data_IF_109324917744
#
_entry.id   IF_109324917744
#
_cell.length_a   1.000
_cell.length_b   1.000
_cell.length_c   1.000
_cell.angle_alpha   90.00
_cell.angle_beta   90.00
_cell.angle_gamma   90.00
#
_symmetry.space_group_name_H-M   'P 1'
#
loop_
_entity.id
_entity.type
_entity.pdbx_description
1 polymer ?
#
# COMPACT_ATOMS: atom_id res chain seq x y z
N UNK A 1 12.54 -5.93 -21.76
CA UNK A 1 13.34 -4.15 -21.40
C UNK A 1 12.65 -4.34 -19.92
N UNK A 2 13.91 -3.66 -19.21
CA UNK A 2 13.74 -3.67 -17.53
C UNK A 2 13.46 -2.20 -17.80
N UNK A 3 12.44 -1.86 -16.30
CA UNK A 3 11.46 -0.41 -16.35
C UNK A 3 12.17 -0.54 -14.92
N UNK A 4 12.24 0.99 -14.58
CA UNK A 4 12.31 1.39 -13.40
C UNK A 4 11.33 1.70 -12.41
N UNK A 5 10.77 1.53 -11.51
CA UNK A 5 9.32 1.32 -11.12
C UNK A 5 9.64 2.34 -9.36
N UNK A 6 8.89 2.94 -9.14
CA UNK A 6 8.90 3.14 -7.50
C UNK A 6 7.42 3.16 -6.84
N UNK A 7 7.18 2.14 -6.11
CA UNK A 7 6.17 1.86 -5.22
C UNK A 7 5.87 2.69 -3.86
N UNK A 8 5.03 2.85 -3.17
CA UNK A 8 4.73 3.82 -2.43
C UNK A 8 3.68 3.58 -1.27
N UNK A 9 3.65 2.72 -0.02
CA UNK A 9 3.07 2.44 0.59
C UNK A 9 3.12 1.59 1.75
N UNK A 10 2.49 1.13 2.58
CA UNK A 10 2.41 0.72 3.61
C UNK A 10 3.41 -0.89 3.82
N UNK A 11 4.05 -1.26 4.16
CA UNK A 11 4.05 -2.53 4.90
C UNK A 11 3.93 -3.20 6.45
N UNK A 12 3.22 -3.88 6.63
CA UNK A 12 2.70 -4.40 7.46
C UNK A 12 3.58 -5.60 7.88
N UNK A 13 3.30 -6.21 9.22
CA UNK A 13 3.65 -7.62 10.22
C UNK A 13 2.48 -8.15 10.13
N UNK A 14 2.39 -9.51 8.99
CA UNK A 14 1.47 -10.39 9.16
C UNK A 14 1.37 -11.66 10.19
N UNK A 15 0.87 -12.07 11.21
CA UNK A 15 0.83 -12.47 11.69
C UNK A 15 -0.58 -13.65 11.34
N UNK A 16 -0.18 -15.13 10.85
CA UNK A 16 -0.84 -15.99 10.77
C UNK A 16 -0.87 -17.29 11.42
N UNK A 17 -2.00 -17.52 11.75
CA UNK A 17 -2.47 -18.73 12.30
C UNK A 17 -1.98 -19.64 11.53
N UNK A 18 -1.35 -21.06 12.22
CA UNK A 18 -1.01 -21.95 11.30
C UNK A 18 -2.08 -22.95 10.48
N UNK A 19 -1.69 -23.01 9.53
CA UNK A 19 -2.41 -23.81 8.32
C UNK A 19 -4.15 -23.54 8.50
N UNK A 20 -4.95 -24.23 8.93
CA UNK A 20 -6.44 -23.56 9.03
C UNK A 20 -6.87 -23.25 10.40
N UNK A 21 -6.08 -23.48 11.29
CA UNK A 21 -6.58 -22.79 12.81
C UNK A 21 -7.26 -21.65 13.19
N UNK A 22 -7.83 -21.59 13.93
CA UNK A 22 -8.52 -20.25 14.40
C UNK A 22 -7.60 -19.97 15.33
N UNK A 23 -7.88 -18.47 15.65
CA UNK A 23 -7.03 -17.39 16.82
C UNK A 23 -7.07 -18.55 18.15
N UNK A 24 -7.77 -18.46 17.96
CA UNK A 24 -8.35 -19.46 19.92
C UNK A 24 -7.59 -20.64 19.98
N UNK A 25 -7.27 -21.65 18.85
CA UNK A 25 -6.62 -22.63 18.45
C UNK A 25 -5.07 -22.66 18.56
N UNK A 26 -4.84 -21.51 18.21
CA UNK A 26 -3.50 -21.53 17.48
C UNK A 26 -2.75 -21.15 18.70
N UNK A 27 -1.54 -21.47 19.20
CA UNK A 27 -0.25 -21.52 20.27
C UNK A 27 0.93 -20.77 19.50
N UNK A 28 1.17 -20.69 18.15
CA UNK A 28 2.03 -19.85 17.67
C UNK A 28 1.47 -18.69 16.01
N UNK A 29 2.00 -18.22 15.63
CA UNK A 29 1.62 -17.36 14.12
C UNK A 29 3.12 -17.35 13.78
N UNK A 30 2.61 -17.54 12.27
CA UNK A 30 3.77 -17.41 11.17
C UNK A 30 4.19 -16.22 11.01
N UNK A 31 5.23 -15.51 10.99
CA UNK A 31 5.36 -14.03 10.59
C UNK A 31 5.73 -14.31 9.20
N UNK A 32 5.41 -13.02 8.21
CA UNK A 32 5.24 -12.82 7.31
C UNK A 32 5.29 -10.92 6.92
N UNK A 33 5.68 -10.74 6.00
CA UNK A 33 5.56 -9.42 5.66
C UNK A 33 4.68 -8.85 4.79
N UNK A 34 4.17 -7.81 4.67
CA UNK A 34 3.15 -7.21 3.25
C UNK A 34 2.36 -5.96 3.20
N UNK A 35 2.45 -5.53 1.80
CA UNK A 35 1.38 -4.86 1.96
C UNK A 35 1.06 -4.60 0.48
N UNK A 36 -0.26 -3.59 -0.14
CA UNK A 36 -0.44 -3.67 -1.74
C UNK A 36 0.71 -3.61 -1.99
N UNK A 37 1.21 -2.27 -1.97
CA UNK A 37 2.41 -1.57 -2.67
C UNK A 37 3.38 -2.39 -2.91
N UNK A 38 3.74 -3.16 -1.58
CA UNK A 38 4.98 -3.99 -1.09
C UNK A 38 5.30 -4.96 -1.92
N UNK A 39 3.72 -5.40 -2.41
CA UNK A 39 3.88 -7.09 -3.04
C UNK A 39 3.96 -6.45 -4.39
N UNK A 40 3.40 -5.52 -4.78
CA UNK A 40 3.90 -5.44 -6.29
C UNK A 40 5.15 -5.01 -6.23
N UNK A 41 5.93 -4.11 -5.75
CA UNK A 41 7.46 -4.41 -5.51
C UNK A 41 7.81 -5.35 -5.58
N UNK A 42 7.90 -6.25 -4.77
CA UNK A 42 8.28 -7.88 -4.90
C UNK A 42 8.45 -8.41 -6.23
N UNK A 43 7.00 -7.98 -6.93
CA UNK A 43 6.37 -9.09 -8.20
C UNK A 43 7.65 -8.67 -9.08
N UNK A 44 7.23 -7.24 -9.13
CA UNK A 44 8.01 -6.69 -9.91
C UNK A 44 9.54 -6.74 -9.96
N UNK A 45 10.12 -6.52 -8.94
CA UNK A 45 11.56 -7.00 -8.85
C UNK A 45 11.84 -8.58 -9.32
N UNK A 46 11.05 -9.50 -8.93
CA UNK A 46 10.87 -10.90 -9.66
C UNK A 46 11.16 -11.09 -10.75
N UNK A 47 10.23 -10.06 -11.69
CA UNK A 47 10.17 -9.92 -12.83
C UNK A 47 11.20 -9.62 -12.90
N UNK A 48 12.60 -9.06 -13.06
CA UNK A 48 13.88 -8.36 -13.60
C UNK A 48 13.35 -6.70 -13.75
N UNK A 49 12.65 -6.65 -13.07
CA UNK A 49 12.50 -5.18 -12.98
C UNK A 49 13.61 -4.14 -11.95
N UNK A 50 14.04 -2.92 -12.32
CA UNK A 50 14.30 -1.73 -10.93
C UNK A 50 13.55 -1.04 -9.75
N UNK A 51 13.47 -1.80 -8.83
CA UNK A 51 11.94 -1.59 -8.15
C UNK A 51 12.92 -0.87 -6.85
N UNK A 52 12.08 0.56 -6.78
CA UNK A 52 12.47 1.17 -5.61
C UNK A 52 11.08 1.17 -4.68
N UNK A 53 11.32 1.10 -3.77
CA UNK A 53 9.81 0.87 -2.23
C UNK A 53 10.36 1.94 -1.54
N UNK A 54 8.83 2.96 -1.27
CA UNK A 54 9.12 4.22 -0.67
C UNK A 54 7.71 3.95 0.75
N UNK A 55 8.06 3.77 1.77
CA UNK A 55 7.71 3.95 2.86
C UNK A 55 8.18 4.65 4.28
N UNK A 56 7.11 4.64 5.26
CA UNK A 56 8.22 4.98 6.41
C UNK A 56 7.57 3.81 7.88
N UNK A 57 8.94 3.54 8.18
CA UNK A 57 8.90 2.40 8.82
C UNK A 57 9.80 2.48 10.45
N UNK A 58 9.42 2.15 11.73
CA UNK A 58 10.27 2.27 12.86
C UNK A 58 11.45 1.95 12.95
N UNK A 59 12.16 2.67 13.32
CA UNK A 59 13.23 2.11 14.22
C UNK A 59 14.01 1.41 15.11
N UNK A 60 13.21 0.21 14.64
CA UNK A 60 13.33 -0.94 15.71
C UNK A 60 13.49 -2.15 14.46
N UNK A 61 13.79 -3.50 15.41
CA UNK A 61 14.26 -4.90 15.00
C UNK A 61 12.69 -5.23 14.19
N UNK A 62 12.35 -5.22 14.50
CA UNK A 62 10.89 -5.53 13.71
C UNK A 62 10.78 -4.70 12.51
N UNK A 63 10.94 -3.41 12.31
CA UNK A 63 10.84 -2.84 11.21
C UNK A 63 12.29 -2.66 10.48
N UNK A 64 13.31 -3.03 11.08
CA UNK A 64 14.95 -4.08 10.56
C UNK A 64 14.39 -5.05 9.87
N UNK A 65 13.39 -6.11 10.68
CA UNK A 65 13.10 -7.41 9.83
C UNK A 65 12.08 -7.11 8.49
N UNK A 66 11.10 -5.82 8.53
CA UNK A 66 10.54 -5.91 7.01
C UNK A 66 11.06 -5.44 5.96
N UNK A 67 12.48 -4.57 6.17
CA UNK A 67 13.30 -4.00 5.19
C UNK A 67 14.38 -5.11 5.16
N UNK A 68 14.90 -6.16 5.83
CA UNK A 68 15.42 -7.08 5.12
C UNK A 68 14.84 -8.34 4.20
N UNK A 69 13.03 -8.41 4.28
CA UNK A 69 12.61 -9.60 3.91
C UNK A 69 12.19 -8.56 2.45
N UNK A 70 12.50 -6.95 2.16
CA UNK A 70 12.32 -6.51 0.88
C UNK A 70 13.37 -6.61 0.17
N UNK A 71 14.60 -6.15 1.23
CA UNK A 71 15.81 -6.52 0.27
C UNK A 71 16.16 -7.82 -0.21
N UNK A 72 15.99 -8.93 0.44
CA UNK A 72 16.53 -10.14 -0.47
C UNK A 72 15.01 -10.23 -1.45
N UNK A 73 14.49 -9.72 -2.01
CA UNK A 73 13.86 -10.00 -3.15
C UNK A 73 13.97 -8.79 -4.34
N UNK A 74 15.07 -8.48 -3.94
CA UNK A 74 15.79 -7.28 -4.88
C UNK A 74 15.10 -6.03 -5.28
N UNK A 75 14.40 -5.69 -4.23
CA UNK A 75 13.70 -4.16 -3.61
C UNK A 75 14.74 -3.56 -2.86
N UNK A 76 14.77 -2.09 -3.81
CA UNK A 76 16.00 -1.13 -3.46
C UNK A 76 14.73 0.06 -2.38
N UNK A 77 15.87 -0.40 -0.89
CA UNK A 77 14.48 0.47 0.25
C UNK A 77 15.68 1.56 0.72
N UNK A 78 16.63 2.19 -0.20
CA UNK A 78 17.24 3.17 0.50
C UNK A 78 16.51 4.40 0.95
N UNK A 79 15.31 4.38 0.40
CA UNK A 79 14.14 5.95 0.21
C UNK A 79 13.66 5.67 1.18
N UNK A 80 14.02 4.47 2.61
CA UNK A 80 12.52 4.29 2.98
C UNK A 80 12.90 4.98 4.26
N UNK A 81 11.86 5.89 4.94
CA UNK A 81 11.90 6.96 5.73
C UNK A 81 12.07 6.25 7.12
N UNK A 82 12.64 6.64 8.32
CA UNK A 82 12.83 5.91 9.43
C UNK A 82 12.07 6.38 10.78
N UNK A 83 11.21 6.01 11.23
CA UNK A 83 11.01 6.86 12.39
C UNK A 83 9.40 6.64 12.77
N UNK A 84 8.49 7.03 13.73
CA UNK A 84 7.26 6.78 14.39
C UNK A 84 7.50 5.50 15.56
N UNK A 85 6.51 4.82 15.96
CA UNK A 85 6.37 3.84 16.81
C UNK A 85 6.39 2.61 16.57
N UNK A 86 5.74 2.39 15.54
CA UNK A 86 5.22 0.85 15.42
C UNK A 86 4.93 0.34 13.80
N UNK A 87 5.31 -0.96 13.11
CA UNK A 87 4.56 -1.36 12.49
C UNK A 87 3.54 -1.22 12.67
N UNK A 88 2.72 -1.44 11.62
CA UNK A 88 1.10 -1.59 11.78
C UNK A 88 1.10 -3.44 11.07
N UNK A 89 0.23 -3.94 12.01
CA UNK A 89 0.12 -5.56 12.00
C UNK A 89 -1.04 -5.70 11.44
N UNK A 90 -1.33 -6.99 11.16
CA UNK A 90 -2.37 -8.00 10.87
C UNK A 90 -2.71 -9.27 11.21
N UNK A 91 -3.52 -10.03 11.94
CA UNK A 91 -3.53 -11.03 12.28
C UNK A 91 -4.41 -11.55 11.09
N UNK A 92 -4.00 -12.94 10.61
CA UNK A 92 -4.92 -13.82 9.29
C UNK A 92 -5.13 -15.20 9.23
N UNK A 93 -6.50 -15.52 9.70
CA UNK A 93 -7.16 -16.51 10.31
C UNK A 93 -7.07 -17.21 9.18
N UNK A 94 -7.12 -18.37 8.48
CA UNK A 94 -7.03 -18.79 6.72
C UNK A 94 -8.19 -19.44 7.05
N UNK A 95 -8.91 -19.04 5.83
CA UNK A 95 -10.73 -20.17 5.89
C UNK A 95 -10.34 -21.17 5.32
N UNK A 96 -11.41 -21.91 5.37
CA UNK A 96 -11.03 -23.21 5.54
C UNK A 96 -12.59 -23.91 5.00
N UNK A 97 -12.86 -24.53 3.34
CA UNK A 97 -13.82 -24.94 3.03
C UNK A 97 -14.79 -23.91 3.04
N UNK A 98 -16.17 -23.27 3.44
CA UNK A 98 -17.37 -22.37 3.42
C UNK A 98 -17.05 -21.50 4.49
N UNK A 99 -16.07 -21.53 5.25
CA UNK A 99 -15.78 -20.71 6.33
C UNK A 99 -14.71 -20.00 5.88
N UNK A 100 -14.96 -18.62 5.64
CA UNK A 100 -14.13 -17.52 5.20
C UNK A 100 -13.02 -17.19 6.08
N UNK A 101 -12.04 -16.66 5.38
CA UNK A 101 -10.81 -15.94 5.95
C UNK A 101 -11.20 -14.55 7.23
N UNK A 102 -10.58 -14.76 8.31
CA UNK A 102 -10.93 -13.80 9.08
C UNK A 102 -9.25 -12.70 9.36
N UNK A 103 -9.71 -11.44 8.91
CA UNK A 103 -8.79 -11.04 9.05
C UNK A 103 -8.70 -9.81 10.37
N UNK A 104 -7.48 -9.56 11.40
CA UNK A 104 -8.46 -8.47 12.25
C UNK A 104 -7.02 -7.40 12.33
N UNK A 105 -7.48 -6.15 11.87
CA UNK A 105 -6.26 -4.85 11.73
C UNK A 105 -5.94 -4.47 12.91
N UNK A 106 -4.54 -4.23 13.46
CA UNK A 106 -4.03 -3.39 14.74
C UNK A 106 -3.25 -2.46 13.81
N UNK A 107 -3.44 -1.26 13.07
CA UNK A 107 -2.50 -0.19 12.37
C UNK A 107 -2.81 0.94 12.85
N UNK A 108 -3.37 1.44 13.88
CA UNK A 108 -3.39 2.58 14.19
C UNK A 108 -2.37 3.31 14.70
N UNK A 109 -2.20 4.46 14.63
CA UNK A 109 -0.43 5.15 14.35
C UNK A 109 0.48 4.29 14.17
N UNK A 110 0.52 3.62 13.07
CA UNK A 110 1.65 2.93 12.01
C UNK A 110 2.47 4.20 11.48
N UNK A 111 4.08 3.92 11.81
CA UNK A 111 4.71 4.47 11.33
C UNK A 111 4.68 5.57 10.04
N UNK A 112 3.29 4.91 9.09
CA UNK A 112 3.16 5.29 7.74
C UNK A 112 2.23 6.44 8.02
N UNK A 113 1.63 5.89 9.07
CA UNK A 113 0.43 7.41 8.85
C UNK A 113 1.14 8.74 9.50
N UNK A 114 2.25 8.72 9.36
CA UNK A 114 3.23 10.01 10.70
C UNK A 114 3.82 10.03 8.76
N UNK A 115 3.96 9.38 7.82
CA UNK A 115 5.45 10.04 6.54
C UNK A 115 4.65 11.18 6.24
N UNK A 116 5.55 12.23 6.61
CA UNK A 116 5.44 13.52 5.39
C UNK A 116 6.62 13.99 4.44
N UNK A 117 5.92 14.07 3.15
CA UNK A 117 6.40 14.44 2.27
C UNK A 117 7.71 14.76 2.23
N UNK A 118 8.16 16.03 3.27
CA UNK A 118 9.28 16.27 3.55
C UNK A 118 10.51 15.59 3.47
N UNK A 119 10.02 14.40 3.99
CA UNK A 119 11.28 13.20 4.06
C UNK A 119 11.91 12.34 3.35
N UNK A 120 11.20 13.11 1.98
CA UNK A 120 11.54 12.27 0.94
C UNK A 120 11.96 13.67 -0.20
N UNK A 121 13.34 13.10 -0.71
CA UNK A 121 13.54 13.58 -1.90
C UNK A 121 12.94 13.51 -3.63
N UNK A 122 11.53 13.76 -4.09
CA UNK A 122 11.07 13.55 -4.68
C UNK A 122 11.78 13.65 -6.18
N UNK A 123 12.89 14.52 -6.38
CA UNK A 123 13.07 15.11 -7.11
C UNK A 123 14.07 14.06 -7.56
N UNK A 124 14.92 13.21 -6.35
CA UNK A 124 16.02 12.60 -6.90
C UNK A 124 15.23 10.66 -6.83
N UNK A 125 14.25 10.96 -6.26
CA UNK A 125 13.60 9.65 -6.12
C UNK A 125 12.96 9.20 -7.88
N UNK A 126 12.46 10.14 -8.50
CA UNK A 126 11.38 10.18 -9.83
C UNK A 126 12.83 10.05 -11.11
N UNK A 127 14.18 11.01 -10.57
CA UNK A 127 15.12 11.06 -11.89
C UNK A 127 15.20 9.64 -12.73
N UNK A 128 14.78 9.70 -13.52
CA UNK A 128 14.85 8.34 -14.70
C UNK A 128 14.08 6.88 -14.48
N UNK A 129 12.78 7.43 -13.64
CA UNK A 129 11.80 6.37 -13.03
C UNK A 129 10.69 6.41 -14.41
N UNK A 130 10.51 5.29 -14.65
CA UNK A 130 9.46 5.14 -15.61
C UNK A 130 7.98 4.86 -15.10
N UNK A 131 7.77 4.38 -14.04
CA UNK A 131 6.51 4.36 -13.47
C UNK A 131 6.68 4.41 -12.19
N UNK A 132 5.27 5.02 -11.96
CA UNK A 132 5.13 5.36 -9.97
C UNK A 132 3.58 4.79 -9.63
N UNK A 133 3.68 3.87 -8.75
CA UNK A 133 2.60 3.02 -8.82
C UNK A 133 2.42 3.05 -6.66
N UNK A 134 0.60 3.75 -6.52
CA UNK A 134 0.28 3.86 -5.01
C UNK A 134 -1.22 3.16 -5.11
N UNK A 135 -1.56 3.19 -3.92
CA UNK A 135 -2.99 2.25 -4.06
C UNK A 135 -3.91 3.32 -3.31
N UNK A 136 -5.34 3.32 -3.30
CA UNK A 136 -6.36 3.67 -2.71
C UNK A 136 -6.26 3.99 -0.78
N UNK A 137 -5.18 2.35 -0.65
CA UNK A 137 -5.32 2.44 0.89
C UNK A 137 -4.28 3.75 1.68
N UNK A 138 -3.34 4.01 0.58
CA UNK A 138 -2.15 4.96 1.25
C UNK A 138 -3.07 6.44 1.77
N UNK A 139 -3.71 6.95 0.93
CA UNK A 139 -4.32 8.70 1.37
C UNK A 139 -5.04 8.31 2.00
N UNK A 140 -5.67 7.59 1.92
CA UNK A 140 -6.91 7.28 3.10
C UNK A 140 -6.71 7.02 4.83
N UNK A 141 -5.27 6.73 5.02
CA UNK A 141 -4.63 6.30 6.50
C UNK A 141 -4.47 7.48 7.48
N UNK A 142 -4.38 8.47 6.73
CA UNK A 142 -4.06 9.74 7.60
C UNK A 142 -4.75 10.74 6.78
N UNK A 143 -4.27 12.22 7.40
CA UNK A 143 -4.04 13.81 6.51
C UNK A 143 -2.78 13.34 5.65
N UNK A 144 -1.58 13.21 6.96
CA UNK A 144 -0.13 13.47 6.57
C UNK A 144 -0.07 12.40 4.69
N UNK A 145 -0.55 11.14 4.95
CA UNK A 145 -0.42 10.64 4.19
C UNK A 145 -1.42 11.12 2.73
N UNK A 146 -2.49 11.27 2.94
CA UNK A 146 -3.12 12.08 2.05
C UNK A 146 -2.81 13.23 1.17
N UNK A 147 -1.75 13.65 1.96
CA UNK A 147 -0.67 14.97 1.39
C UNK A 147 0.95 14.10 1.13
N UNK A 148 1.01 13.40 1.29
CA UNK A 148 2.09 12.57 0.99
C UNK A 148 1.75 12.33 -0.23
N UNK A 149 0.63 11.43 -0.44
CA UNK A 149 0.21 11.16 -2.11
C UNK A 149 0.46 12.07 -2.75
N UNK A 150 -0.42 12.93 -2.73
CA UNK A 150 -0.88 13.70 -3.69
C UNK A 150 0.24 14.75 -4.11
N UNK A 151 1.49 14.90 -2.76
CA UNK A 151 2.76 15.06 -3.74
C UNK A 151 3.43 14.37 -4.36
N UNK A 152 3.14 12.97 -3.96
CA UNK A 152 4.33 12.13 -5.22
C UNK A 152 3.80 12.17 -6.13
N UNK A 153 1.99 12.07 -6.48
CA UNK A 153 1.71 12.16 -7.85
C UNK A 153 2.48 13.12 -8.56
N UNK A 154 1.90 14.29 -7.21
CA UNK A 154 2.02 15.45 -8.40
C UNK A 154 3.98 15.49 -9.32
N UNK A 155 4.77 15.32 -8.30
CA UNK A 155 6.06 15.00 -8.67
C UNK A 155 6.37 14.06 -9.68
N UNK A 156 5.60 12.87 -9.58
CA UNK A 156 5.96 11.95 -10.33
C UNK A 156 5.50 12.71 -11.89
N UNK A 157 4.36 13.48 -11.91
CA UNK A 157 3.64 13.94 -13.35
C UNK A 157 4.79 15.25 -13.52
N UNK A 158 5.34 15.98 -12.98
CA UNK A 158 6.68 16.77 -13.16
C UNK A 158 7.98 16.30 -13.63
N UNK A 159 8.18 15.34 -13.38
CA UNK A 159 9.01 14.52 -14.01
C UNK A 159 9.04 13.32 -15.22
N UNK A 160 7.37 13.69 -15.63
CA UNK A 160 7.15 12.66 -16.88
C UNK A 160 6.83 11.34 -16.43
N UNK A 161 7.07 11.22 -15.40
CA UNK A 161 6.66 9.17 -14.75
C UNK A 161 5.38 9.34 -15.10
N UNK A 162 5.30 8.12 -15.91
CA UNK A 162 3.74 7.21 -15.44
C UNK A 162 3.28 6.74 -14.33
N UNK A 163 1.81 7.20 -14.03
CA UNK A 163 1.69 6.84 -12.96
C UNK A 163 0.33 5.67 -12.75
N UNK A 164 0.12 4.80 -11.90
CA UNK A 164 -0.50 4.14 -11.70
C UNK A 164 -0.82 3.94 -10.18
N UNK A 165 -2.48 3.21 -10.62
CA UNK A 165 -3.28 3.69 -9.04
C UNK A 165 -3.99 2.83 -9.06
N UNK A 166 -4.24 1.71 -8.02
CA UNK A 166 -5.04 1.35 -7.38
C UNK A 166 -5.78 1.55 -6.38
N UNK A 167 -7.16 1.25 -7.11
CA UNK A 167 -8.63 2.07 -6.16
C UNK A 167 -8.44 1.08 -4.35
N UNK A 168 -8.22 -0.52 -4.52
CA UNK A 168 -7.86 -1.05 -3.91
C UNK A 168 -8.65 -1.00 -2.53
N UNK A 169 -10.52 -0.84 -2.64
CA UNK A 169 -11.11 -0.49 -1.59
C UNK A 169 -11.03 -1.80 -0.46
N UNK A 170 -11.32 -1.01 1.07
CA UNK A 170 -10.76 -2.00 2.10
C UNK A 170 -12.25 -1.23 3.00
N UNK A 171 -13.34 -2.03 3.35
CA UNK A 171 -14.38 -1.92 3.83
C UNK A 171 -14.41 -0.98 5.41
N UNK A 172 -13.08 -2.08 5.73
CA UNK A 172 -12.54 -1.41 7.34
C UNK A 172 -11.68 0.23 7.39
N UNK A 173 -11.43 0.50 6.63
CA UNK A 173 -10.97 1.55 6.26
C UNK A 173 -12.33 2.82 5.52
N UNK A 174 -13.28 2.54 5.46
CA UNK A 174 -14.21 3.15 4.98
C UNK A 174 -15.37 3.06 5.96
N UNK A 175 -15.22 3.54 7.20
CA UNK A 175 -15.92 3.48 8.23
C UNK A 175 -16.60 4.96 8.61
N UNK A 176 -15.61 6.15 8.42
CA UNK A 176 -15.94 7.29 8.66
C UNK A 176 -15.51 8.36 7.61
N UNK A 177 -16.07 9.37 7.27
CA UNK A 177 -15.60 10.21 6.58
C UNK A 177 -15.68 9.87 5.06
N UNK A 178 -16.99 8.90 4.64
CA UNK A 178 -16.85 8.15 2.96
C UNK A 178 -16.68 9.13 2.33
N UNK A 179 -17.52 10.41 2.12
CA UNK A 179 -17.84 11.36 1.19
C UNK A 179 -16.34 12.47 1.14
N UNK A 180 -15.72 12.46 2.45
CA UNK A 180 -14.33 13.30 2.31
C UNK A 180 -13.56 12.45 1.66
N UNK A 181 -13.12 11.26 1.72
CA UNK A 181 -12.40 10.16 1.43
C UNK A 181 -12.22 9.86 -0.27
N UNK A 182 -13.89 9.99 -0.73
CA UNK A 182 -14.40 9.91 -2.25
C UNK A 182 -13.94 11.24 -2.91
N UNK A 183 -13.88 12.21 -2.26
CA UNK A 183 -13.86 13.47 -2.94
C UNK A 183 -12.56 13.36 -2.81
N UNK A 184 -11.43 13.22 -1.89
CA UNK A 184 -9.85 13.02 -2.11
C UNK A 184 -9.52 12.08 -3.03
N UNK A 185 -9.77 10.81 -3.18
CA UNK A 185 -9.70 10.13 -4.21
C UNK A 185 -10.14 9.94 -5.69
N UNK A 186 -10.85 10.95 -5.84
CA UNK A 186 -11.65 11.48 -7.18
C UNK A 186 -10.62 12.66 -7.40
N UNK A 187 -10.02 13.54 -6.34
CA UNK A 187 -9.07 14.56 -7.03
C UNK A 187 -7.72 14.03 -6.92
N UNK A 188 -7.17 12.86 -6.40
CA UNK A 188 -6.43 12.14 -6.94
C UNK A 188 -6.25 11.30 -8.59
N UNK A 189 -7.39 11.60 -8.79
CA UNK A 189 -7.23 10.61 -10.34
C UNK A 189 -6.63 11.73 -11.29
N UNK A 190 -6.95 12.85 -11.23
CA UNK A 190 -6.59 14.60 -11.96
C UNK A 190 -4.93 13.58 -12.04
N UNK A 191 -4.47 12.98 -11.42
CA UNK A 191 -2.79 12.67 -11.81
C UNK A 191 -2.29 11.31 -11.58
N UNK A 192 -3.25 10.66 -12.48
CA UNK A 192 -3.27 9.29 -12.63
C UNK A 192 -3.24 8.80 -14.10
N UNK A 193 -2.12 8.25 -14.55
CA UNK A 193 -2.13 7.81 -15.90
C UNK A 193 -3.42 6.76 -16.16
N UNK A 194 -3.08 5.16 -15.00
CA UNK A 194 -3.38 4.29 -15.54
C UNK A 194 -4.21 3.76 -13.93
N UNK A 195 -5.56 3.66 -13.96
CA UNK A 195 -6.05 3.58 -12.69
C UNK A 195 -6.25 1.93 -12.66
N UNK A 196 -6.39 1.10 -11.70
CA UNK A 196 -7.02 -0.08 -11.21
C UNK A 196 -7.85 -0.40 -10.64
N UNK A 197 -9.00 -1.13 -11.00
CA UNK A 197 -10.17 -1.73 -9.99
C UNK A 197 -11.33 -2.01 -10.37
N UNK A 198 -12.29 -2.69 -9.56
CA UNK A 198 -13.63 -2.93 -10.16
C UNK A 198 -14.47 -1.90 -10.61
N UNK A 199 -15.66 -2.21 -10.36
CA UNK A 199 -17.51 -1.77 -11.01
C UNK A 199 -17.62 -0.87 -9.32
N UNK A 200 -17.46 -2.25 -7.97
CA UNK A 200 -17.34 -1.73 -6.41
C UNK A 200 -16.62 -0.96 -6.26
N UNK A 201 -15.75 -1.06 -6.69
CA UNK A 201 -14.06 -0.01 -6.30
C UNK A 201 -14.45 1.05 -6.49
N UNK A 202 -14.61 1.69 -8.18
CA UNK A 202 -15.43 3.08 -8.43
C UNK A 202 -16.27 3.21 -7.92
N UNK A 203 -17.16 3.01 -7.34
CA UNK A 203 -18.48 2.70 -6.84
C UNK A 203 -18.21 3.65 -5.48
N UNK A 204 -17.53 2.73 -4.65
CA UNK A 204 -17.49 2.89 -3.16
C UNK A 204 -15.82 3.82 -3.40
N UNK A 205 -14.96 3.99 -3.93
CA UNK A 205 -13.71 5.20 -3.55
C UNK A 205 -13.98 6.22 -4.32
N UNK A 206 -15.02 6.22 -5.48
CA UNK A 206 -14.77 7.86 -6.81
C UNK A 206 -16.22 8.03 -6.48
N UNK A 207 -17.29 7.41 -6.07
CA UNK A 207 -18.65 8.20 -5.34
C UNK A 207 -19.43 7.93 -6.88
N UNK A 208 -18.91 6.79 -8.22
CA UNK A 208 -19.68 6.41 -9.09
C UNK A 208 -21.01 5.32 -8.84
N UNK A 209 -21.67 5.69 -9.70
CA UNK A 209 -23.06 5.03 -9.32
C UNK A 209 -22.91 3.86 -9.87
N UNK A 210 -23.22 2.49 -9.41
CA UNK A 210 -23.13 1.20 -9.22
C UNK A 210 -24.06 1.41 -10.63
N UNK A 211 -23.86 0.79 -11.93
CA UNK A 211 -24.57 0.51 -12.94
C UNK A 211 -24.64 -1.44 -13.04
N UNK A 212 -25.67 -1.47 -13.34
CA UNK A 212 -25.86 -3.11 -13.17
C UNK A 212 -25.25 -2.99 -15.14
N UNK A 213 -23.94 -3.38 -15.21
CA UNK A 213 -23.36 -3.69 -16.42
C UNK A 213 -23.10 -5.02 -16.34
N UNK A 214 -24.27 -5.72 -17.51
CA UNK A 214 -23.92 -6.77 -17.53
C UNK A 214 -22.76 -6.98 -18.61
N UNK A 215 -21.12 -7.88 -18.09
CA UNK A 215 -20.03 -7.54 -18.44
C UNK A 215 -20.32 -8.83 -19.57
N UNK A 216 -20.31 -8.26 -20.45
CA UNK A 216 -19.99 -8.97 -21.43
C UNK A 216 -18.98 -9.66 -21.72
#
# INVERSE_FOLDING_TARGET
>A
VMAKVVTMGEIMLRLSSPGYQRFAQASEFEINYGGAEANVAVSLAQLGHDVTYISKIPSNAIGEAAIATLKKTGVDCRYIARGGKRLGVYFLENGASVRPSNVVYDRADSSITQASAEEFDFDQIFDGVDLFHVSGITPVLSEETARLTRIALQKAKEHGVTTSFDLNYRTKLWTEDITGKQKLLSDLMSYVDICFGNTRDAAKCLGYAEKDTDFI
#
